data_IF_887189963286
#
_entry.id   IF_887189963286
#
_cell.length_a   1.000
_cell.length_b   1.000
_cell.length_c   1.000
_cell.angle_alpha   90.00
_cell.angle_beta   90.00
_cell.angle_gamma   90.00
#
_symmetry.space_group_name_H-M   'P 1'
#
loop_
_entity.id
_entity.type
_entity.pdbx_description
1 polymer ?
#
# COMPACT_ATOMS: atom_id res chain seq x y z
N UNK A 1 5.50 -10.67 -29.07
CA UNK A 1 3.63 -10.77 -28.57
C UNK A 1 4.21 -9.86 -27.13
N UNK A 2 3.41 -8.72 -27.33
CA UNK A 2 2.87 -8.20 -26.05
C UNK A 2 3.24 -8.83 -24.59
N UNK A 3 3.36 -8.47 -23.25
CA UNK A 3 3.53 -9.37 -22.20
C UNK A 3 2.55 -8.24 -21.32
N UNK A 4 0.95 -8.91 -21.47
CA UNK A 4 0.09 -8.14 -20.55
C UNK A 4 1.06 -8.13 -19.13
N UNK A 5 0.81 -7.06 -18.17
CA UNK A 5 1.24 -6.79 -17.19
C UNK A 5 0.60 -7.52 -16.35
N UNK A 6 1.18 -8.71 -15.66
CA UNK A 6 0.87 -9.37 -14.39
C UNK A 6 0.07 -8.85 -13.71
N UNK A 7 -1.20 -8.22 -13.00
CA UNK A 7 -1.65 -7.65 -11.60
C UNK A 7 -1.67 -8.52 -11.17
N UNK A 8 -1.50 -8.60 -9.32
CA UNK A 8 -1.24 -9.46 -8.47
C UNK A 8 -2.41 -9.38 -7.71
N UNK A 9 -4.08 -9.39 -8.89
CA UNK A 9 -5.21 -9.40 -8.83
C UNK A 9 -5.59 -10.39 -9.91
N UNK A 10 -5.54 -11.50 -10.13
CA UNK A 10 -5.86 -12.91 -10.70
C UNK A 10 -7.08 -12.91 -11.05
N UNK A 11 -7.70 -12.92 -12.43
CA UNK A 11 -9.28 -13.03 -12.51
C UNK A 11 -10.03 -11.76 -12.43
N UNK A 12 -10.87 -11.05 -13.40
CA UNK A 12 -11.28 -9.97 -13.77
C UNK A 12 -13.18 -10.00 -12.75
N UNK A 13 -13.46 -10.57 -12.24
CA UNK A 13 -14.90 -11.23 -11.04
C UNK A 13 -14.27 -11.17 -9.80
N UNK A 14 -13.22 -11.24 -9.27
CA UNK A 14 -12.61 -11.62 -7.19
C UNK A 14 -12.88 -10.47 -6.90
N UNK A 15 -13.93 -11.07 -5.89
CA UNK A 15 -14.07 -9.78 -4.86
C UNK A 15 -13.32 -9.91 -3.77
N UNK A 16 -12.07 -9.22 -3.31
CA UNK A 16 -11.55 -9.15 -2.39
C UNK A 16 -12.22 -8.33 -0.96
N UNK A 17 -12.13 -9.08 -0.17
CA UNK A 17 -12.49 -8.16 1.49
C UNK A 17 -11.48 -7.52 1.75
N UNK A 18 -10.30 -7.75 1.85
CA UNK A 18 -9.33 -6.52 2.47
C UNK A 18 -7.99 -6.88 1.83
N UNK A 19 -7.74 -5.63 1.16
CA UNK A 19 -6.29 -5.47 0.71
C UNK A 19 -5.22 -4.49 1.61
N UNK A 20 -4.57 -5.43 2.12
CA UNK A 20 -3.54 -4.78 2.72
C UNK A 20 -1.60 -4.48 1.78
N UNK A 21 -1.87 -3.03 1.76
CA UNK A 21 -0.48 -2.84 1.08
C UNK A 21 0.41 -2.13 2.06
N UNK A 22 1.66 -3.17 1.87
CA UNK A 22 2.76 -3.00 2.96
C UNK A 22 3.66 -1.93 1.69
N UNK A 23 4.18 -0.82 2.33
CA UNK A 23 5.20 0.25 2.26
C UNK A 23 6.26 -0.27 2.56
N UNK A 24 7.04 -0.75 1.72
CA UNK A 24 8.62 -1.71 2.04
C UNK A 24 9.95 -0.72 1.46
N UNK A 25 10.92 -0.31 1.67
CA UNK A 25 11.90 0.18 1.26
C UNK A 25 12.56 -1.04 0.20
N UNK A 26 13.03 -0.13 -1.21
CA UNK A 26 13.44 -1.64 -2.29
C UNK A 26 13.98 -2.57 -1.53
N UNK A 27 15.51 -2.24 -0.54
CA UNK A 27 16.00 -2.81 -0.34
C UNK A 27 15.97 -4.02 1.18
N UNK A 28 14.43 -3.70 1.52
CA UNK A 28 14.18 -4.52 2.64
C UNK A 28 13.61 -5.95 2.50
N UNK A 29 14.58 -6.85 1.21
CA UNK A 29 13.87 -7.99 1.29
C UNK A 29 13.63 -8.99 2.48
N UNK A 30 14.04 -8.77 3.49
CA UNK A 30 14.24 -9.71 4.84
C UNK A 30 12.46 -9.59 5.36
N UNK A 31 12.43 -8.06 5.54
CA UNK A 31 11.37 -7.67 6.14
C UNK A 31 9.89 -8.17 5.38
N UNK A 32 10.06 -8.03 4.07
CA UNK A 32 8.82 -8.25 3.01
C UNK A 32 9.02 -9.94 3.00
N UNK A 33 9.76 -10.76 3.25
CA UNK A 33 10.40 -12.03 3.17
C UNK A 33 9.82 -12.97 4.53
N UNK A 34 9.88 -12.11 5.74
CA UNK A 34 9.52 -12.22 6.77
C UNK A 34 7.71 -12.12 7.34
N UNK A 35 7.20 -10.97 6.83
CA UNK A 35 6.06 -10.77 6.23
C UNK A 35 5.23 -11.93 5.56
N UNK A 36 5.66 -12.30 4.40
CA UNK A 36 5.22 -13.27 3.88
C UNK A 36 5.47 -14.68 4.71
N UNK A 37 6.40 -14.93 5.52
CA UNK A 37 6.83 -16.16 6.42
C UNK A 37 5.57 -16.54 7.53
N UNK A 38 5.12 -15.58 8.16
CA UNK A 38 4.41 -14.76 9.48
C UNK A 38 2.64 -14.26 9.04
N UNK A 39 2.04 -13.01 9.60
CA UNK A 39 1.04 -12.56 9.48
C UNK A 39 0.66 -12.46 7.90
N UNK A 40 1.49 -12.40 7.00
CA UNK A 40 1.17 -11.93 5.50
C UNK A 40 0.73 -12.90 5.28
N UNK A 41 0.56 -14.48 5.72
CA UNK A 41 0.36 -15.97 4.94
C UNK A 41 -1.01 -15.61 5.32
N UNK A 42 -2.24 -14.82 4.79
CA UNK A 42 -2.92 -15.21 4.14
C UNK A 42 -4.14 -16.22 3.70
N UNK A 43 -3.36 -16.77 3.24
CA UNK A 43 -4.00 -18.18 2.25
C UNK A 43 -4.72 -19.09 3.36
N UNK A 44 -3.83 -19.49 4.54
CA UNK A 44 -4.82 -20.23 5.67
C UNK A 44 -5.70 -19.46 6.40
N UNK A 45 -5.92 -18.45 5.99
CA UNK A 45 -6.47 -17.31 6.78
C UNK A 45 -8.21 -17.73 7.43
N UNK A 46 -8.62 -18.41 8.67
CA UNK A 46 -9.92 -19.19 8.54
C UNK A 46 -10.30 -18.01 10.31
N UNK A 47 -11.54 -17.56 10.09
CA UNK A 47 -12.15 -16.46 11.45
C UNK A 47 -12.05 -17.39 12.55
N UNK A 48 -12.25 -18.92 12.14
CA UNK A 48 -12.15 -19.83 13.53
C UNK A 48 -10.69 -19.47 14.20
N UNK A 49 -9.04 -18.95 14.05
CA UNK A 49 -8.20 -18.74 14.87
C UNK A 49 -8.63 -17.38 15.74
N UNK A 50 -9.36 -16.30 15.35
CA UNK A 50 -9.62 -15.29 16.18
C UNK A 50 -10.43 -16.07 17.49
N UNK A 51 -11.80 -17.60 17.11
CA UNK A 51 -11.92 -17.50 18.30
C UNK A 51 -11.42 -18.36 19.26
N UNK A 52 -10.37 -19.58 18.16
CA UNK A 52 -9.43 -20.34 19.25
C UNK A 52 -9.03 -19.33 20.24
N UNK A 53 -8.23 -18.19 19.82
CA UNK A 53 -6.99 -17.68 20.67
C UNK A 53 -8.35 -16.72 21.45
N UNK A 54 -9.33 -16.19 21.18
CA UNK A 54 -10.34 -15.45 22.25
C UNK A 54 -11.37 -16.26 23.27
N UNK A 55 -11.89 -17.33 22.94
CA UNK A 55 -12.32 -18.17 23.55
C UNK A 55 -12.53 -18.15 24.77
N UNK A 56 -11.39 -17.63 25.47
CA UNK A 56 -11.12 -17.61 26.83
C UNK A 56 -11.84 -16.09 27.55
N UNK A 57 -12.09 -15.62 26.47
CA UNK A 57 -12.55 -14.14 26.89
C UNK A 57 -14.10 -13.54 26.34
N UNK A 58 -14.63 -15.09 26.17
CA UNK A 58 -15.79 -14.96 25.13
C UNK A 58 -16.89 -14.50 26.17
N UNK A 59 -17.48 -13.40 25.59
CA UNK A 59 -18.23 -12.10 25.86
C UNK A 59 -18.00 -11.06 27.13
N UNK A 60 -16.38 -11.40 26.83
CA UNK A 60 -16.21 -9.90 27.53
C UNK A 60 -15.69 -8.92 26.57
N UNK A 61 -16.04 -8.96 25.41
CA UNK A 61 -16.05 -8.15 24.12
C UNK A 61 -17.53 -8.71 23.63
N UNK A 62 -17.61 -7.85 22.42
CA UNK A 62 -18.79 -7.86 21.04
C UNK A 62 -18.46 -8.73 19.83
N UNK A 63 -19.27 -9.72 19.54
CA UNK A 63 -19.67 -10.80 18.38
C UNK A 63 -19.14 -9.78 16.91
N UNK A 64 -19.45 -9.82 15.91
CA UNK A 64 -19.92 -9.59 14.79
C UNK A 64 -21.10 -9.27 14.29
N UNK A 65 -21.52 -8.28 13.78
CA UNK A 65 -22.71 -7.73 14.01
C UNK A 65 -23.51 -8.52 12.08
N UNK A 66 -24.57 -8.98 12.72
CA UNK A 66 -25.26 -9.95 11.59
C UNK A 66 -25.75 -8.89 9.99
N UNK A 67 -25.90 -7.50 11.01
CA UNK A 67 -26.00 -6.60 9.45
C UNK A 67 -25.31 -6.52 8.81
N UNK A 68 -23.60 -6.13 9.21
CA UNK A 68 -22.72 -5.77 8.87
C UNK A 68 -22.47 -7.26 7.35
N UNK A 69 -22.82 -8.66 8.16
CA UNK A 69 -22.51 -9.52 7.65
C UNK A 69 -22.91 -9.80 6.04
N UNK A 70 -24.53 -9.30 6.26
CA UNK A 70 -24.99 -9.04 5.09
C UNK A 70 -24.84 -8.11 4.29
N UNK A 71 -24.56 -7.27 4.25
CA UNK A 71 -23.63 -5.94 3.82
C UNK A 71 -22.16 -6.23 3.38
N UNK A 72 -21.71 -7.27 3.58
CA UNK A 72 -20.42 -7.50 3.14
C UNK A 72 -20.22 -8.94 2.53
N UNK A 73 -22.13 -9.70 2.16
CA UNK A 73 -21.69 -10.83 1.52
C UNK A 73 -21.26 -11.36 0.42
N UNK A 74 -21.24 -10.72 -0.20
CA UNK A 74 -20.48 -10.57 -1.74
C UNK A 74 -18.86 -10.53 -1.61
N UNK A 75 -18.48 -9.92 -0.59
CA UNK A 75 -17.01 -10.06 -0.02
C UNK A 75 -16.69 -11.53 0.68
N UNK A 76 -17.37 -12.28 1.36
CA UNK A 76 -17.49 -13.38 2.69
C UNK A 76 -17.66 -14.48 1.65
N UNK A 77 -16.66 -15.54 1.39
CA UNK A 77 -17.14 -16.79 0.33
C UNK A 77 -17.41 -17.71 1.76
N UNK A 78 -18.78 -17.86 1.60
CA UNK A 78 -19.58 -18.92 2.10
C UNK A 78 -19.31 -20.61 2.12
N UNK A 79 -18.79 -21.61 2.58
CA UNK A 79 -18.82 -22.19 2.29
C UNK A 79 -19.89 -23.36 1.32
N UNK A 80 -19.07 -24.18 0.58
CA UNK A 80 -20.78 -24.67 -0.20
C UNK A 80 -21.74 -25.90 0.44
N UNK A 81 -22.74 -25.32 0.60
CA UNK A 81 -23.76 -26.77 1.29
C UNK A 81 -25.08 -26.18 1.29
N UNK A 82 -25.54 -26.84 0.87
CA UNK A 82 -27.40 -26.60 0.68
C UNK A 82 -27.84 -25.46 0.25
N UNK A 83 -28.50 -25.54 -1.00
CA UNK A 83 -29.48 -24.28 -1.56
C UNK A 83 -30.66 -24.97 -0.41
N UNK A 84 -31.07 -23.26 -0.21
CA UNK A 84 -32.42 -23.52 0.17
C UNK A 84 -33.59 -24.40 -0.11
N UNK A 85 -33.83 -25.37 -0.20
CA UNK A 85 -34.61 -26.05 -1.00
C UNK A 85 -36.23 -25.85 -0.10
N UNK A 86 -37.01 -24.97 -0.42
CA UNK A 86 -38.38 -24.48 0.18
C UNK A 86 -39.26 -25.64 0.02
N UNK A 87 -39.60 -26.68 1.13
CA UNK A 87 -40.25 -27.71 1.04
C UNK A 87 -41.31 -26.98 2.54
N UNK A 88 -42.66 -26.23 1.48
CA UNK A 88 -43.58 -26.31 2.35
C UNK A 88 -44.34 -27.26 3.08
N UNK A 89 -44.78 -27.31 4.29
CA UNK A 89 -45.58 -28.47 5.38
C UNK A 89 -46.12 -27.38 6.09
N UNK A 90 -48.06 -27.47 6.00
CA UNK A 90 -48.88 -27.34 6.76
C UNK A 90 -48.64 -27.92 8.05
N UNK A 91 -49.33 -27.17 9.18
CA UNK A 91 -49.28 -27.96 10.74
C UNK A 91 -50.00 -28.52 11.25
N UNK A 92 -49.91 -30.56 11.82
CA UNK A 92 -51.09 -30.74 11.80
C UNK A 92 -50.85 -30.33 13.87
N UNK A 93 -52.14 -30.30 14.41
CA UNK A 93 -51.87 -29.74 15.72
C UNK A 93 -52.00 -30.99 17.17
N UNK A 94 -50.85 -30.85 17.57
CA UNK A 94 -51.63 -31.78 18.76
C UNK A 94 -50.46 -30.99 20.30
N UNK A 95 -51.10 -31.33 21.53
CA UNK A 95 -51.19 -30.21 22.47
C UNK A 95 -50.25 -31.23 24.12
N UNK A 96 -49.26 -31.04 24.54
CA UNK A 96 -49.11 -31.21 25.43
C UNK A 96 -47.85 -29.85 26.29
N UNK A 97 -48.32 -29.37 27.61
CA UNK A 97 -47.69 -28.38 28.42
C UNK A 97 -46.77 -28.81 28.75
N UNK A 98 -45.71 -27.86 28.91
CA UNK A 98 -45.07 -27.14 30.07
C UNK A 98 -43.63 -26.17 30.27
N UNK A 99 -43.66 -25.58 31.23
CA UNK A 99 -42.44 -24.76 31.72
C UNK A 99 -41.28 -24.14 30.74
N UNK A 100 -41.56 -22.75 30.52
CA UNK A 100 -40.75 -21.62 30.33
C UNK A 100 -39.67 -21.53 31.13
N UNK A 101 -38.75 -21.66 30.79
CA UNK A 101 -37.08 -21.41 31.14
C UNK A 101 -36.47 -20.11 30.02
N UNK A 102 -36.43 -19.17 30.00
CA UNK A 102 -35.44 -17.95 29.45
C UNK A 102 -33.92 -18.08 29.41
N UNK A 103 -33.52 -19.07 28.80
CA UNK A 103 -31.94 -19.27 28.97
C UNK A 103 -31.95 -18.58 27.18
N UNK A 104 -31.44 -17.12 27.40
CA UNK A 104 -31.56 -16.37 26.17
C UNK A 104 -29.96 -16.60 25.29
N UNK A 105 -29.80 -17.25 25.03
CA UNK A 105 -28.68 -18.21 24.03
C UNK A 105 -28.88 -17.50 22.96
N UNK A 106 -27.91 -16.51 22.84
CA UNK A 106 -27.12 -15.88 21.58
C UNK A 106 -26.23 -16.94 20.89
N UNK A 107 -27.06 -18.11 19.86
CA UNK A 107 -26.39 -19.08 19.43
C UNK A 107 -26.29 -17.89 17.82
N UNK A 108 -25.25 -17.07 18.10
CA UNK A 108 -24.49 -17.16 16.44
C UNK A 108 -23.87 -18.36 16.04
N UNK A 109 -24.58 -18.26 14.25
CA UNK A 109 -24.22 -19.63 13.53
C UNK A 109 -23.04 -20.24 13.25
N UNK A 110 -22.46 -21.63 13.18
CA UNK A 110 -21.36 -22.33 12.87
C UNK A 110 -21.29 -21.44 11.70
N UNK A 111 -21.91 -21.22 10.71
CA UNK A 111 -21.33 -20.55 9.39
C UNK A 111 -20.51 -19.75 9.43
N UNK A 112 -19.32 -18.47 10.54
CA UNK A 112 -18.79 -17.87 10.34
C UNK A 112 -17.49 -18.38 10.63
N UNK A 113 -17.29 -19.51 11.82
CA UNK A 113 -16.03 -20.12 11.61
C UNK A 113 -15.15 -21.27 10.42
N UNK A 114 -16.69 -21.21 9.53
CA UNK A 114 -16.58 -22.37 8.41
C UNK A 114 -15.92 -20.80 7.02
N UNK A 115 -16.49 -19.44 7.24
CA UNK A 115 -16.22 -18.60 5.92
C UNK A 115 -14.86 -17.92 6.15
N UNK A 116 -14.70 -18.10 4.60
CA UNK A 116 -12.87 -17.76 4.23
C UNK A 116 -12.99 -16.44 4.20
N UNK A 117 -12.24 -15.93 3.44
CA UNK A 117 -11.65 -14.08 4.06
C UNK A 117 -11.11 -14.07 2.59
N UNK A 118 -11.22 -12.99 1.26
CA UNK A 118 -10.63 -12.92 0.37
C UNK A 118 -9.23 -11.67 1.19
N UNK A 119 -7.96 -12.12 1.46
CA UNK A 119 -7.50 -10.87 2.04
C UNK A 119 -6.10 -10.83 1.04
N UNK A 120 -6.12 -9.99 0.50
CA UNK A 120 -4.36 -10.19 -0.53
C UNK A 120 -3.60 -9.40 0.29
N UNK A 121 -2.34 -9.54 0.38
CA UNK A 121 -0.77 -8.92 0.71
C UNK A 121 -0.33 -8.53 -0.10
N UNK A 122 0.14 -6.62 -1.00
CA UNK A 122 1.04 -6.70 -2.20
C UNK A 122 1.96 -6.07 -1.01
N UNK A 123 2.70 -5.77 -1.48
CA UNK A 123 4.24 -5.06 -1.21
C UNK A 123 4.51 -4.00 -2.20
N UNK A 124 4.43 -2.57 -2.12
CA UNK A 124 4.69 -1.54 -2.67
C UNK A 124 6.39 -0.81 -2.20
N UNK A 125 6.87 -1.11 -3.29
CA UNK A 125 8.40 -0.79 -3.77
C UNK A 125 8.79 0.66 -4.31
N UNK A 126 9.73 1.41 -4.46
CA UNK A 126 10.31 2.71 -5.53
C UNK A 126 11.39 1.51 -6.20
N UNK A 127 11.94 2.48 -6.89
CA UNK A 127 13.13 2.28 -7.46
C UNK A 127 14.21 2.64 -7.30
N UNK A 128 15.54 2.36 -7.07
CA UNK A 128 16.61 2.89 -7.51
C UNK A 128 17.10 4.04 -7.68
N UNK A 129 18.02 4.80 -7.29
CA UNK A 129 18.38 6.01 -8.04
C UNK A 129 19.27 5.91 -9.30
N UNK A 130 20.21 4.75 -9.48
CA UNK A 130 20.15 4.77 -10.85
C UNK A 130 19.20 3.88 -11.69
N UNK A 131 18.93 3.11 -11.16
CA UNK A 131 17.70 2.48 -12.29
C UNK A 131 16.44 3.99 -12.81
N UNK A 132 16.37 4.47 -11.87
CA UNK A 132 15.62 5.78 -12.28
C UNK A 132 15.88 6.36 -12.77
N UNK A 133 17.49 6.79 -13.21
CA UNK A 133 18.32 7.55 -14.04
C UNK A 133 18.30 6.90 -15.23
N UNK A 134 18.29 5.69 -15.34
CA UNK A 134 18.55 5.05 -16.73
C UNK A 134 17.35 4.92 -17.38
N UNK A 135 16.33 4.83 -16.71
CA UNK A 135 14.67 4.86 -17.00
C UNK A 135 14.22 5.88 -17.86
N UNK A 136 14.66 7.13 -16.96
CA UNK A 136 14.56 8.80 -17.74
C UNK A 136 15.58 8.91 -18.61
N UNK A 137 16.81 8.36 -18.83
CA UNK A 137 17.65 8.89 -19.92
C UNK A 137 17.32 8.15 -21.13
N UNK A 138 16.56 7.17 -21.28
CA UNK A 138 15.57 5.84 -22.31
C UNK A 138 14.28 6.60 -23.42
N UNK A 139 13.63 7.55 -22.18
CA UNK A 139 12.57 8.34 -22.82
C UNK A 139 13.00 9.46 -23.51
N UNK A 140 14.57 10.05 -22.91
CA UNK A 140 14.82 11.22 -23.22
C UNK A 140 15.56 10.72 -24.85
N UNK A 141 16.10 9.84 -25.36
CA UNK A 141 16.11 9.51 -26.70
C UNK A 141 15.10 9.71 -28.04
N UNK A 142 15.41 10.60 -28.94
CA UNK A 142 14.42 10.57 -30.30
C UNK A 142 14.59 9.44 -30.01
N UNK A 143 13.13 8.76 -30.80
CA UNK A 143 13.41 7.31 -31.92
C UNK A 143 13.57 8.05 -33.55
N UNK A 144 14.55 7.86 -33.59
CA UNK A 144 15.48 7.83 -35.08
C UNK A 144 14.89 6.78 -35.90
N UNK A 145 13.37 6.98 -36.43
CA UNK A 145 12.46 6.32 -37.28
C UNK A 145 13.25 6.33 -38.57
N UNK A 146 13.81 5.22 -39.02
CA UNK A 146 15.08 5.17 -40.16
C UNK A 146 14.17 5.70 -41.19
N UNK A 147 14.52 6.71 -42.22
CA UNK A 147 14.28 7.18 -42.98
C UNK A 147 14.48 6.06 -44.55
N UNK A 148 13.88 5.71 -44.87
CA UNK A 148 14.72 4.30 -46.22
C UNK A 148 14.54 5.33 -47.22
N UNK A 149 15.54 5.19 -48.20
CA UNK A 149 16.13 5.80 -48.79
C UNK A 149 14.89 5.92 -50.36
N UNK A 150 14.22 6.91 -50.57
CA UNK A 150 13.45 7.10 -52.10
C UNK A 150 14.24 7.90 -53.04
N UNK A 151 15.05 7.83 -54.21
CA UNK A 151 15.72 8.89 -54.82
C UNK A 151 14.03 9.15 -55.83
N UNK A 152 14.03 10.47 -56.37
CA UNK A 152 12.82 11.16 -57.26
C UNK A 152 14.28 12.68 -57.41
N UNK A 153 14.09 12.97 -59.06
CA UNK A 153 14.57 14.44 -59.49
C UNK A 153 13.06 15.29 -59.43
N UNK A 154 13.37 16.55 -59.45
CA UNK A 154 12.46 17.65 -60.36
C UNK A 154 12.47 18.54 -59.71
N UNK A 155 11.94 19.59 -60.96
CA UNK A 155 11.28 20.75 -60.91
C UNK A 155 11.44 22.19 -59.64
N UNK A 156 12.12 22.65 -59.96
CA UNK A 156 11.81 24.17 -60.12
C UNK A 156 10.97 24.82 -59.48
N UNK A 157 10.63 26.28 -58.89
CA UNK A 157 10.52 27.28 -58.79
C UNK A 157 10.64 27.58 -57.01
N UNK A 158 11.03 28.52 -56.87
CA UNK A 158 10.89 30.15 -57.09
C UNK A 158 9.77 31.30 -56.37
N UNK A 159 10.65 32.45 -55.54
CA UNK A 159 10.00 33.36 -55.03
C UNK A 159 10.20 33.22 -53.19
N UNK A 160 9.86 33.79 -52.45
CA UNK A 160 10.84 35.49 -52.18
C UNK A 160 10.81 35.85 -50.76
N UNK A 161 11.60 36.90 -51.16
CA UNK A 161 12.22 37.65 -49.98
C UNK A 161 12.95 37.04 -48.59
N UNK A 162 12.87 37.58 -47.51
CA UNK A 162 13.10 39.03 -47.36
C UNK A 162 14.59 39.89 -47.77
N UNK A 163 14.51 41.40 -47.47
CA UNK A 163 15.41 42.48 -48.39
C UNK A 163 16.29 43.00 -47.23
N UNK A 164 17.56 43.45 -47.52
CA UNK A 164 18.48 44.47 -47.47
C UNK A 164 19.22 44.98 -46.15
N UNK A 165 20.32 44.87 -46.60
CA UNK A 165 21.58 45.24 -45.16
C UNK A 165 22.70 45.50 -45.61
N UNK A 166 23.51 45.66 -46.66
CA UNK A 166 24.35 47.19 -46.98
C UNK A 166 25.08 47.18 -45.55
N UNK A 167 26.35 47.10 -45.93
CA UNK A 167 27.15 47.84 -47.31
C UNK A 167 28.73 46.92 -47.50
N UNK A 168 29.52 47.44 -48.49
CA UNK A 168 30.51 46.56 -48.97
C UNK A 168 32.07 46.86 -48.93
N UNK A 169 32.82 45.67 -49.06
CA UNK A 169 34.48 46.34 -49.07
C UNK A 169 34.87 45.06 -49.97
N UNK A 170 35.95 45.56 -51.36
CA UNK A 170 36.64 45.64 -52.40
C UNK A 170 37.83 44.63 -52.01
N UNK A 171 38.99 43.96 -53.11
CA UNK A 171 38.99 43.33 -54.18
C UNK A 171 39.60 41.92 -55.00
N UNK A 172 39.85 42.04 -55.70
CA UNK A 172 39.77 40.69 -56.46
C UNK A 172 41.22 39.91 -56.73
N UNK A 173 41.22 39.35 -57.74
CA UNK A 173 42.47 38.37 -58.89
C UNK A 173 42.59 37.02 -58.06
N UNK A 174 43.14 35.88 -58.63
CA UNK A 174 43.37 35.36 -59.50
C UNK A 174 44.68 34.59 -58.93
N UNK A 175 45.35 33.79 -59.49
CA UNK A 175 45.16 32.82 -60.95
C UNK A 175 45.59 31.22 -60.92
N UNK A 176 44.96 30.36 -62.00
CA UNK A 176 45.67 29.23 -62.76
C UNK A 176 46.92 28.34 -61.82
N UNK A 177 47.27 27.27 -62.91
CA UNK A 177 47.75 25.66 -61.83
C UNK A 177 49.10 25.55 -62.38
N UNK A 178 50.13 24.84 -61.44
CA UNK A 178 50.91 23.74 -62.24
C UNK A 178 51.50 22.79 -60.87
N UNK A 179 51.39 21.61 -60.89
CA UNK A 179 51.97 20.83 -61.12
C UNK A 179 53.32 20.07 -60.96
N UNK A 180 52.93 19.01 -60.44
CA UNK A 180 54.50 18.26 -59.41
C UNK A 180 54.43 17.09 -59.50
N UNK A 181 55.03 15.86 -60.41
CA UNK A 181 55.18 14.78 -60.68
C UNK A 181 55.91 13.93 -59.70
N UNK A 182 55.34 12.53 -59.01
CA UNK A 182 56.24 11.25 -59.20
C UNK A 182 55.33 10.16 -58.26
N UNK A 183 54.97 9.03 -58.62
CA UNK A 183 55.42 7.77 -58.81
C UNK A 183 56.65 7.43 -57.79
N UNK A 184 56.87 6.67 -57.10
CA UNK A 184 56.34 4.85 -57.45
C UNK A 184 56.37 4.13 -56.33
N UNK A 185 56.23 2.99 -56.27
CA UNK A 185 55.45 1.96 -56.97
C UNK A 185 55.03 0.82 -56.07
N UNK A 186 54.51 -0.30 -56.53
CA UNK A 186 53.39 -1.35 -56.18
C UNK A 186 52.14 -1.33 -55.72
N UNK A 187 51.08 -2.10 -55.73
CA UNK A 187 50.27 -2.22 -56.07
C UNK A 187 49.51 -3.59 -55.22
N UNK A 188 48.56 -3.82 -54.07
CA UNK A 188 47.22 -4.91 -53.97
C UNK A 188 46.28 -4.31 -54.08
N UNK A 189 45.75 -5.06 -54.73
CA UNK A 189 44.02 -4.76 -54.66
C UNK A 189 43.28 -4.74 -53.12
N UNK A 190 43.45 -3.56 -52.68
CA UNK A 190 42.13 -3.65 -51.45
C UNK A 190 41.17 -4.14 -51.91
N UNK A 191 40.10 -4.74 -51.25
CA UNK A 191 38.80 -5.00 -51.22
C UNK A 191 38.40 -3.72 -50.59
N UNK A 192 37.24 -3.06 -51.63
CA UNK A 192 36.11 -1.90 -51.45
C UNK A 192 35.41 -2.21 -50.00
N UNK A 193 35.00 -3.90 -49.95
CA UNK A 193 34.10 -3.88 -48.64
C UNK A 193 35.31 -4.22 -47.21
N UNK A 194 34.90 -3.81 -46.23
CA UNK A 194 35.71 -4.26 -45.13
C UNK A 194 36.26 -5.85 -44.41
N UNK A 195 36.90 -6.30 -43.55
CA UNK A 195 36.93 -7.25 -43.04
C UNK A 195 35.19 -7.28 -42.30
N UNK A 196 35.00 -8.71 -41.56
CA UNK A 196 33.97 -8.99 -40.77
C UNK A 196 33.98 -8.47 -39.24
N UNK A 197 35.34 -7.75 -38.94
CA UNK A 197 35.20 -7.94 -37.88
C UNK A 197 34.86 -6.21 -37.68
N UNK A 198 35.39 -5.61 -39.08
CA UNK A 198 34.46 -4.21 -38.34
C UNK A 198 33.05 -3.72 -38.74
N UNK A 199 32.34 -4.97 -38.83
CA UNK A 199 30.95 -4.56 -38.95
C UNK A 199 30.36 -4.54 -37.81
N UNK A 200 30.59 -4.11 -36.53
CA UNK A 200 29.74 -3.65 -35.47
C UNK A 200 29.67 -2.28 -35.36
N UNK A 201 28.10 -1.76 -36.46
CA UNK A 201 27.74 -0.12 -35.91
C UNK A 201 27.81 -0.07 -35.18
N UNK A 202 28.34 1.50 -34.82
CA UNK A 202 28.65 2.52 -32.94
C UNK A 202 27.26 2.61 -32.48
N UNK A 203 26.08 2.68 -33.40
CA UNK A 203 24.89 2.75 -33.00
C UNK A 203 24.42 1.18 -32.74
N UNK A 204 24.99 0.58 -32.64
CA UNK A 204 24.32 -1.16 -32.05
C UNK A 204 25.06 -1.33 -30.55
N UNK A 205 26.15 -0.62 -30.28
CA UNK A 205 26.68 -0.52 -28.88
C UNK A 205 25.97 -0.03 -27.85
N UNK A 206 24.61 -0.20 -27.82
CA UNK A 206 24.02 0.43 -26.79
C UNK A 206 24.14 -1.22 -25.65
N UNK A 207 24.87 -0.40 -25.21
CA UNK A 207 24.92 -1.25 -23.62
C UNK A 207 23.92 -1.73 -23.04
N UNK A 208 23.83 -3.45 -22.93
CA UNK A 208 22.66 -3.41 -21.74
C UNK A 208 22.67 -3.14 -20.63
N UNK A 209 21.16 -2.58 -20.87
CA UNK A 209 20.94 -1.71 -19.54
C UNK A 209 21.60 -2.57 -18.30
N UNK A 210 22.01 -1.17 -17.28
CA UNK A 210 22.54 -1.35 -16.09
C UNK A 210 21.55 -1.24 -14.89
N UNK A 211 21.30 -2.83 -15.09
CA UNK A 211 20.03 -2.78 -14.22
C UNK A 211 21.13 -3.13 -12.59
N UNK A 212 20.79 -2.27 -11.87
CA UNK A 212 22.06 -2.81 -10.55
C UNK A 212 21.41 -4.17 -9.52
N UNK A 213 22.10 -4.36 -8.94
CA UNK A 213 21.90 -5.25 -8.23
C UNK A 213 20.57 -5.72 -7.79
N UNK A 214 20.55 -4.19 -7.24
CA UNK A 214 19.00 -4.11 -5.94
C UNK A 214 17.80 -4.52 -7.06
N UNK A 215 17.83 -3.39 -7.70
CA UNK A 215 16.56 -3.83 -9.12
C UNK A 215 16.74 -5.51 -9.75
N UNK A 216 17.59 -5.94 -9.72
CA UNK A 216 17.80 -7.88 -10.27
C UNK A 216 17.03 -8.14 -9.22
N UNK A 217 17.69 -8.08 -7.50
CA UNK A 217 16.39 -8.80 -6.94
C UNK A 217 15.45 -8.54 -6.84
N UNK A 218 15.43 -7.41 -6.97
CA UNK A 218 13.18 -6.98 -7.15
C UNK A 218 13.01 -7.38 -7.66
N UNK A 219 13.54 -7.68 -9.33
CA UNK A 219 12.58 -8.27 -10.32
C UNK A 219 12.57 -9.83 -10.33
N UNK A 220 13.64 -10.45 -9.46
CA UNK A 220 13.69 -11.87 -9.27
C UNK A 220 12.37 -12.12 -8.46
N UNK A 221 12.34 -11.28 -6.71
CA UNK A 221 11.24 -10.97 -5.80
C UNK A 221 10.09 -11.19 -6.58
N UNK A 222 10.01 -10.28 -7.19
CA UNK A 222 8.76 -9.92 -8.33
C UNK A 222 8.16 -11.24 -8.75
N UNK A 223 8.91 -11.65 -10.02
CA UNK A 223 9.05 -13.08 -10.76
C UNK A 223 8.75 -14.17 -9.75
N UNK A 224 9.04 -14.61 -8.82
CA UNK A 224 8.93 -15.29 -7.56
C UNK A 224 7.95 -15.49 -6.44
N UNK A 225 7.16 -14.07 -6.30
CA UNK A 225 6.05 -14.13 -5.73
C UNK A 225 4.78 -13.48 -5.87
N UNK A 226 4.75 -12.90 -7.20
CA UNK A 226 3.65 -11.78 -7.96
C UNK A 226 3.11 -11.32 -6.86
N UNK A 227 3.63 -10.79 -5.57
CA UNK A 227 3.19 -9.98 -4.62
C UNK A 227 3.83 -8.42 -4.55
N UNK A 228 4.98 -7.87 -5.73
CA UNK A 228 5.02 -6.37 -5.83
C UNK A 228 4.64 -5.94 -6.83
N UNK A 229 4.07 -4.58 -5.93
CA UNK A 229 3.82 -3.22 -7.38
C UNK A 229 5.02 -2.45 -7.09
N UNK A 230 6.19 -2.32 -7.94
CA UNK A 230 6.95 -1.22 -8.49
C UNK A 230 6.60 -0.20 -9.08
N UNK A 231 6.73 1.12 -8.61
CA UNK A 231 6.57 2.51 -9.12
C UNK A 231 7.36 3.40 -9.20
N UNK A 232 7.60 4.23 -10.59
CA UNK A 232 8.26 4.87 -10.79
C UNK A 232 8.41 6.49 -10.26
N UNK A 233 9.52 5.73 -9.13
CA UNK A 233 10.18 7.16 -7.76
C UNK A 233 11.14 6.30 -7.27
N UNK A 234 12.61 7.55 -6.76
CA UNK A 234 13.42 7.06 -6.18
C UNK A 234 13.16 6.92 -5.12
N UNK A 235 13.06 5.51 -4.40
CA UNK A 235 12.50 4.77 -3.04
C UNK A 235 13.23 5.87 -1.86
N UNK A 236 12.95 6.60 -1.17
CA UNK A 236 13.81 7.36 -0.24
C UNK A 236 12.77 7.90 0.89
N UNK A 237 12.87 7.93 2.33
CA UNK A 237 12.38 8.51 2.92
C UNK A 237 11.30 9.98 2.76
N UNK A 238 12.28 10.52 2.37
CA UNK A 238 11.76 12.12 1.38
C UNK A 238 10.74 11.65 0.67
N UNK A 239 10.36 10.39 -0.16
CA UNK A 239 9.87 10.26 -0.73
C UNK A 239 8.17 9.56 -0.39
N UNK A 240 8.28 9.29 0.91
CA UNK A 240 6.97 8.33 1.52
C UNK A 240 5.85 8.89 0.75
N UNK A 241 5.50 10.13 0.64
CA UNK A 241 4.26 10.65 0.49
C UNK A 241 4.38 10.39 -1.26
N UNK A 242 4.99 10.37 -2.06
CA UNK A 242 5.14 9.73 -3.58
C UNK A 242 4.85 8.31 -3.48
N UNK A 243 5.13 7.47 -2.42
CA UNK A 243 4.69 6.20 -2.53
C UNK A 243 3.60 5.99 -2.16
N UNK A 244 3.12 6.84 -1.08
CA UNK A 244 1.95 6.54 -1.00
C UNK A 244 0.51 6.85 -1.58
N UNK A 245 0.68 8.19 -2.91
CA UNK A 245 0.01 8.75 -3.92
C UNK A 245 0.09 7.57 -4.83
N UNK A 246 1.32 6.83 -4.86
CA UNK A 246 1.83 5.64 -5.55
C UNK A 246 0.93 4.57 -5.87
N UNK A 247 0.67 4.17 -4.35
CA UNK A 247 -0.20 3.08 -3.90
C UNK A 247 -1.76 3.42 -4.03
N UNK A 248 -2.13 4.68 -3.73
CA UNK A 248 -4.02 5.54 -4.16
C UNK A 248 -3.70 4.95 -5.72
N UNK A 249 -3.37 5.73 -6.73
CA UNK A 249 -2.95 5.56 -7.94
C UNK A 249 -3.24 3.95 -8.90
N UNK A 250 -2.26 3.11 -7.90
CA UNK A 250 -2.15 1.82 -8.38
C UNK A 250 -3.72 0.98 -7.90
N UNK A 251 -3.95 1.30 -6.36
CA UNK A 251 -5.76 0.73 -5.99
C UNK A 251 -6.68 1.01 -6.58
N UNK A 252 -6.84 2.69 -6.89
CA UNK A 252 -7.78 3.44 -7.63
C UNK A 252 -7.83 2.70 -9.16
N UNK A 253 -6.94 2.64 -9.95
CA UNK A 253 -6.74 1.87 -10.98
C UNK A 253 -7.19 0.80 -11.49
N UNK A 254 -6.79 -0.63 -10.52
CA UNK A 254 -6.79 -1.46 -10.35
C UNK A 254 -7.86 -2.12 -9.82
N UNK A 255 -8.35 -2.02 -8.63
CA UNK A 255 -9.07 -2.67 -7.57
C UNK A 255 -10.75 -1.57 -7.60
N UNK A 256 -11.30 -1.20 -8.79
CA UNK A 256 -12.14 -0.23 -8.76
C UNK A 256 -13.71 -1.26 -8.62
N UNK A 257 -14.44 -1.36 -7.89
CA UNK A 257 -15.63 -2.72 -7.46
C UNK A 257 -14.97 -3.83 -6.80
N UNK A 258 -14.04 -4.32 -6.97
CA UNK A 258 -13.20 -5.10 -6.40
C UNK A 258 -12.91 -5.17 -5.22
N UNK A 259 -12.05 -4.34 -4.64
CA UNK A 259 -11.95 -4.57 -3.24
C UNK A 259 -12.88 -3.39 -2.24
N UNK A 260 -13.18 -4.45 -1.29
CA UNK A 260 -13.89 -3.35 0.21
C UNK A 260 -13.24 -2.54 0.99
N UNK A 261 -12.12 -3.21 1.61
CA UNK A 261 -11.08 -2.64 2.39
C UNK A 261 -9.68 -2.48 2.08
N UNK A 262 -9.12 -1.42 2.87
CA UNK A 262 -7.63 -1.24 2.17
C UNK A 262 -7.02 -0.43 3.68
N UNK A 263 -5.91 -1.61 4.09
CA UNK A 263 -5.17 -1.31 5.15
C UNK A 263 -3.70 -0.65 4.49
N UNK A 264 -3.01 0.63 4.93
CA UNK A 264 -0.91 0.76 4.46
C UNK A 264 -0.85 0.59 6.00
N UNK A 265 0.19 -0.25 5.80
CA UNK A 265 1.61 -0.60 6.58
C UNK A 265 2.70 -0.34 6.01
N UNK A 266 3.73 -0.37 7.33
CA UNK A 266 5.13 -0.10 6.87
C UNK A 266 5.78 -1.59 6.95
N UNK A 267 7.04 -2.20 6.37
CA UNK A 267 6.87 -3.45 6.65
C UNK A 267 8.31 -3.85 7.65
N UNK A 268 8.11 -2.66 8.61
CA UNK A 268 8.40 -2.71 10.17
C UNK A 268 7.10 -3.26 11.44
N UNK A 269 6.36 -3.42 10.57
CA UNK A 269 4.53 -3.35 11.35
C UNK A 269 3.98 -4.43 11.38
N UNK A 270 3.71 -5.46 12.79
CA UNK A 270 2.58 -6.25 12.96
C UNK A 270 1.41 -6.05 12.59
N UNK A 271 1.05 -6.94 12.26
CA UNK A 271 -0.21 -7.01 11.94
C UNK A 271 -1.18 -8.11 12.29
N UNK A 272 -2.30 -7.83 13.21
CA UNK A 272 -2.88 -8.67 14.23
C UNK A 272 -4.04 -9.36 13.21
N UNK A 273 -3.83 -9.97 12.26
CA UNK A 273 -5.26 -10.29 10.64
C UNK A 273 -6.20 -10.71 11.35
N UNK A 274 -6.79 -11.95 12.50
CA UNK A 274 -7.48 -12.37 13.14
C UNK A 274 -8.57 -10.88 13.13
N UNK A 275 -7.88 -10.48 14.43
CA UNK A 275 -8.40 -9.01 15.12
C UNK A 275 -8.91 -8.02 14.27
N UNK A 276 -8.75 -7.81 13.19
CA UNK A 276 -8.47 -6.86 11.83
C UNK A 276 -9.91 -7.26 11.35
N UNK A 277 -9.94 -8.79 11.06
CA UNK A 277 -11.07 -9.23 10.34
C UNK A 277 -12.31 -9.14 11.18
N UNK A 278 -12.07 -9.17 12.65
CA UNK A 278 -13.50 -9.31 13.80
C UNK A 278 -13.90 -7.79 14.00
N UNK A 279 -12.69 -6.89 13.77
CA UNK A 279 -13.46 -5.72 13.75
C UNK A 279 -13.86 -4.83 12.55
N UNK A 280 -13.86 -5.58 11.33
CA UNK A 280 -14.19 -5.24 9.82
C UNK A 280 -15.70 -5.75 10.03
N UNK A 281 -15.84 -7.13 10.24
CA UNK A 281 -17.15 -7.70 10.58
C UNK A 281 -18.14 -6.32 11.75
N UNK A 282 -17.38 -5.65 12.65
CA UNK A 282 -18.23 -4.74 13.19
C UNK A 282 -17.82 -5.14 14.67
N UNK A 283 -17.68 -6.61 15.10
CA UNK A 283 -17.12 -6.40 16.45
C UNK A 283 -16.02 -6.05 17.16
N UNK A 284 -15.41 -5.89 18.54
CA UNK A 284 -14.57 -5.75 19.56
C UNK A 284 -13.48 -6.64 20.06
N UNK A 285 -12.38 -6.31 20.89
CA UNK A 285 -11.34 -7.37 20.36
C UNK A 285 -11.22 -7.02 22.07
N UNK A 286 -10.78 -8.36 23.05
CA UNK A 286 -10.78 -7.90 24.35
C UNK A 286 -10.06 -7.22 24.94
N UNK A 287 -10.35 -6.27 25.95
CA UNK A 287 -9.23 -5.59 27.05
C UNK A 287 -8.31 -6.33 27.26
N UNK A 288 -6.83 -6.62 27.39
CA UNK A 288 -5.82 -7.05 27.93
C UNK A 288 -5.25 -6.37 28.66
N UNK A 289 -4.83 -7.03 29.84
CA UNK A 289 -3.89 -6.10 31.42
C UNK A 289 -2.91 -5.62 30.40
N UNK A 290 -2.19 -6.18 29.62
CA UNK A 290 -1.06 -5.48 29.15
C UNK A 290 -1.14 -4.60 28.26
N UNK A 291 -2.35 -4.38 27.25
CA UNK A 291 -3.34 -3.47 26.32
C UNK A 291 -3.98 -2.07 26.95
N UNK A 292 -3.90 -1.74 28.73
CA UNK A 292 -4.73 -1.44 28.86
C UNK A 292 -4.63 0.37 28.71
N UNK A 293 -2.88 0.70 28.32
CA UNK A 293 -2.17 1.73 28.28
C UNK A 293 -2.49 2.43 27.12
N UNK A 294 -3.11 1.85 26.10
CA UNK A 294 -3.01 2.20 24.68
C UNK A 294 -4.83 2.42 24.19
N UNK A 295 -5.63 2.24 25.80
CA UNK A 295 -7.27 2.67 25.88
C UNK A 295 -7.07 3.51 26.62
N UNK A 296 -8.55 4.82 25.54
CA UNK A 296 -8.80 6.05 26.47
C UNK A 296 -9.67 6.06 27.48
N UNK A 297 -10.78 6.44 28.05
CA UNK A 297 -11.75 6.56 28.82
C UNK A 297 -13.19 6.12 27.90
N UNK A 298 -12.91 6.56 26.69
CA UNK A 298 -14.15 6.54 25.91
C UNK A 298 -13.90 5.18 25.43
N UNK A 299 -12.84 4.29 25.02
CA UNK A 299 -12.92 3.60 24.16
C UNK A 299 -12.52 1.81 25.11
N UNK A 300 -12.02 1.71 26.72
CA UNK A 300 -11.91 1.04 26.93
C UNK A 300 -13.18 0.03 27.72
N UNK A 301 -14.27 0.62 27.53
CA UNK A 301 -15.56 0.10 27.32
C UNK A 301 -15.30 -0.88 26.25
N UNK A 302 -14.90 -2.22 25.83
CA UNK A 302 -14.93 -2.29 24.76
C UNK A 302 -16.18 -3.33 24.75
N UNK A 303 -17.04 -3.81 25.74
CA UNK A 303 -18.47 -3.74 25.43
C UNK A 303 -19.66 -2.70 24.93
N UNK A 304 -19.08 -1.59 24.64
CA UNK A 304 -19.87 -0.64 24.19
C UNK A 304 -20.04 -0.19 23.07
N UNK A 305 -21.52 -0.56 22.68
CA UNK A 305 -21.73 -0.46 21.20
C UNK A 305 -21.22 0.59 20.36
N UNK A 306 -20.51 2.38 20.96
CA UNK A 306 -19.78 3.10 20.68
C UNK A 306 -18.37 2.57 19.73
N UNK A 307 -18.28 1.77 20.43
CA UNK A 307 -16.58 1.01 20.06
C UNK A 307 -16.48 -0.10 19.04
N UNK A 308 -17.93 -1.03 18.52
CA UNK A 308 -18.15 -0.94 17.45
C UNK A 308 -17.07 0.12 15.97
N UNK A 309 -16.34 -0.70 15.10
CA UNK A 309 -16.09 0.12 13.76
C UNK A 309 -17.47 0.76 13.18
N UNK A 310 -17.35 1.91 13.15
CA UNK A 310 -18.19 3.23 12.59
C UNK A 310 -17.75 3.54 10.90
N UNK A 311 -18.78 3.47 9.85
CA UNK A 311 -18.31 3.83 8.49
C UNK A 311 -19.29 4.71 8.58
N UNK A 312 -19.33 6.09 8.14
CA UNK A 312 -19.62 7.05 8.28
C UNK A 312 -20.26 7.72 6.60
N UNK A 313 -21.64 8.03 6.25
CA UNK A 313 -21.69 8.55 4.60
C UNK A 313 -20.81 7.56 3.58
N UNK A 314 -20.83 5.93 4.11
CA UNK A 314 -19.89 5.30 3.26
C UNK A 314 -18.33 5.61 3.18
N UNK A 315 -17.99 6.27 4.35
CA UNK A 315 -16.95 6.82 4.71
C UNK A 315 -15.99 6.38 5.93
N UNK A 316 -14.63 5.65 5.50
CA UNK A 316 -13.92 4.90 6.36
C UNK A 316 -12.90 5.42 6.56
N UNK A 317 -11.76 5.82 7.39
CA UNK A 317 -10.82 6.33 7.62
C UNK A 317 -10.36 6.48 9.12
N UNK A 318 -9.27 5.26 9.35
CA UNK A 318 -9.15 4.53 10.98
C UNK A 318 -7.78 4.61 11.09
N UNK A 319 -7.38 4.83 12.41
CA UNK A 319 -5.83 4.22 13.04
C UNK A 319 -5.53 5.31 14.30
N UNK A 320 -3.96 5.03 14.50
CA UNK A 320 -3.69 5.92 15.86
C UNK A 320 -3.84 7.26 15.33
N UNK A 321 -4.96 7.98 15.97
CA UNK A 321 -5.00 9.32 15.66
C UNK A 321 -4.04 9.93 16.17
N UNK A 322 -3.29 10.89 15.87
CA UNK A 322 -2.48 12.17 16.10
C UNK A 322 -3.35 13.61 16.28
N UNK A 323 -3.57 14.37 17.46
CA UNK A 323 -3.77 15.44 17.58
C UNK A 323 -3.52 16.47 18.18
N UNK A 324 -3.07 18.23 17.86
CA UNK A 324 -2.16 19.07 18.45
C UNK A 324 -1.23 18.56 17.92
N UNK A 325 -0.50 17.85 17.38
CA UNK A 325 0.62 17.54 16.76
C UNK A 325 1.52 18.91 16.33
N UNK A 326 2.48 19.79 16.70
CA UNK A 326 3.38 20.49 15.95
C UNK A 326 3.99 20.45 15.21
N UNK A 327 4.85 21.52 14.12
CA UNK A 327 5.87 20.84 13.13
C UNK A 327 6.76 21.11 14.02
N UNK A 328 7.86 20.39 13.97
CA UNK A 328 9.44 20.35 14.28
C UNK A 328 10.30 21.11 13.72
N UNK A 329 10.97 22.05 14.33
CA UNK A 329 11.98 23.21 13.63
C UNK A 329 13.53 22.55 13.72
N UNK A 330 13.43 21.58 14.57
CA UNK A 330 14.41 20.94 14.53
C UNK A 330 14.83 20.22 13.15
N UNK A 331 16.00 20.96 12.63
CA UNK A 331 16.37 20.57 11.04
C UNK A 331 17.49 19.09 11.53
N UNK A 332 17.76 18.57 12.19
CA UNK A 332 18.36 17.01 13.20
C UNK A 332 17.50 16.33 13.05
N UNK A 333 16.16 16.33 13.02
CA UNK A 333 14.79 15.79 13.26
C UNK A 333 14.59 15.07 12.36
N UNK A 334 14.41 13.43 11.72
CA UNK A 334 13.56 12.87 10.91
C UNK A 334 12.22 13.19 10.73
N UNK A 335 11.65 13.77 11.60
CA UNK A 335 10.36 14.82 11.04
C UNK A 335 10.18 16.50 11.39
N UNK A 336 11.48 16.86 10.63
CA UNK A 336 11.72 18.32 10.56
C UNK A 336 11.03 18.66 9.50
N UNK A 337 10.09 19.71 9.68
CA UNK A 337 9.25 20.16 8.76
C UNK A 337 9.66 21.92 8.42
N UNK A 338 9.88 22.16 7.51
CA UNK A 338 10.51 23.38 6.91
C UNK A 338 9.21 24.41 6.91
N UNK A 339 8.55 25.42 7.25
CA UNK A 339 8.55 26.43 7.82
C UNK A 339 7.90 27.13 6.35
N UNK A 340 8.63 27.04 5.40
CA UNK A 340 8.46 27.42 3.74
C UNK A 340 7.34 26.60 3.28
N UNK A 341 7.27 25.50 3.80
CA UNK A 341 6.55 23.92 3.23
C UNK A 341 5.22 23.58 4.27
N UNK A 342 5.17 24.04 5.63
CA UNK A 342 4.11 24.32 6.77
C UNK A 342 3.95 25.53 6.90
N UNK A 343 3.51 26.28 7.09
CA UNK A 343 3.52 27.53 7.89
C UNK A 343 2.36 28.38 8.95
N UNK A 344 2.04 26.47 9.23
CA UNK A 344 0.80 26.74 10.91
C UNK A 344 1.41 26.31 11.67
N UNK A 345 0.56 26.40 13.03
CA UNK A 345 1.58 26.13 14.30
C UNK A 345 1.31 24.61 14.81
N UNK A 346 -0.06 23.98 14.02
CA UNK A 346 -0.65 22.77 14.59
C UNK A 346 -1.09 21.76 13.27
N UNK A 347 -0.53 21.19 13.04
CA UNK A 347 -0.85 19.89 11.99
C UNK A 347 -2.26 19.40 12.22
N UNK A 348 -3.14 19.25 11.48
CA UNK A 348 -4.46 18.82 10.99
C UNK A 348 -4.43 17.16 12.03
N UNK A 349 -5.77 17.04 12.97
CA UNK A 349 -5.58 15.32 13.08
C UNK A 349 -5.14 14.67 11.99
N UNK A 350 -4.54 13.91 12.16
CA UNK A 350 -3.67 12.90 11.62
C UNK A 350 -3.83 11.39 11.90
N UNK A 351 -3.69 10.61 11.05
CA UNK A 351 -3.78 9.01 11.45
C UNK A 351 -1.96 8.87 11.11
N UNK A 352 -1.10 7.77 12.37
CA UNK A 352 0.02 7.53 12.04
C UNK A 352 0.04 6.74 10.69
N UNK A 353 1.56 6.78 10.14
CA UNK A 353 1.85 6.21 9.02
C UNK A 353 1.74 5.03 9.21
N UNK A 354 2.28 4.74 10.27
CA UNK A 354 2.62 3.29 10.58
C UNK A 354 1.47 2.10 10.31
N UNK A 355 0.27 2.45 10.69
CA UNK A 355 -1.08 1.51 10.29
C UNK A 355 -2.27 2.20 10.42
N UNK A 356 -2.64 2.06 9.25
CA UNK A 356 -4.29 2.80 8.85
C UNK A 356 -5.09 2.14 7.68
N UNK A 357 -6.15 2.31 7.92
CA UNK A 357 -6.87 1.56 7.78
C UNK A 357 -8.77 2.51 6.71
N UNK A 358 -9.01 2.30 5.78
CA UNK A 358 -9.83 2.71 5.14
C UNK A 358 -10.63 2.01 4.33
N UNK A 359 -11.64 2.50 3.56
CA UNK A 359 -12.28 2.06 2.25
C UNK A 359 -12.15 2.19 1.25
N UNK A 360 -12.44 1.47 -0.14
CA UNK A 360 -11.95 2.01 -1.23
C UNK A 360 -12.38 3.48 -1.59
N UNK A 361 -13.59 3.86 -1.05
CA UNK A 361 -14.42 5.02 -1.53
C UNK A 361 -13.26 6.28 -0.93
N UNK A 362 -12.81 6.05 0.14
CA UNK A 362 -11.75 6.86 0.63
C UNK A 362 -10.35 7.21 -0.26
N UNK A 363 -10.02 5.87 -0.26
CA UNK A 363 -8.69 5.77 -1.02
C UNK A 363 -8.99 6.84 -2.59
N UNK A 364 -10.34 6.69 -3.28
CA UNK A 364 -10.28 7.23 -4.61
C UNK A 364 -10.68 8.88 -4.10
N UNK A 365 -11.17 9.02 -3.04
CA UNK A 365 -11.41 10.65 -2.58
C UNK A 365 -10.19 11.31 -2.47
N UNK A 366 -8.89 10.47 -1.48
CA UNK A 366 -7.66 10.96 -1.52
C UNK A 366 -6.81 11.06 -2.54
N UNK A 367 -6.62 10.25 -3.26
CA UNK A 367 -5.75 10.38 -4.40
C UNK A 367 -6.70 11.41 -5.23
N UNK A 368 -8.23 11.59 -5.64
CA UNK A 368 -8.53 12.68 -6.13
C UNK A 368 -7.94 14.13 -5.75
N UNK A 369 -7.84 13.85 -4.58
CA UNK A 369 -7.43 15.19 -3.53
C UNK A 369 -5.99 15.32 -3.74
N UNK A 370 -4.94 14.34 -3.52
CA UNK A 370 -3.35 14.44 -3.44
C UNK A 370 -3.01 15.28 -4.70
N UNK A 371 -3.90 14.65 -5.90
CA UNK A 371 -2.84 15.27 -7.29
C UNK A 371 -4.07 16.62 -7.21
N UNK A 372 -4.52 17.64 -6.64
CA UNK A 372 -5.16 18.66 -6.35
C UNK A 372 -4.04 19.44 -5.37
N UNK A 373 -3.54 18.34 -4.07
CA UNK A 373 -2.80 19.41 -2.93
C UNK A 373 -1.14 19.37 -2.91
N UNK A 374 -0.79 20.66 -2.89
CA UNK A 374 0.90 20.56 -2.31
C UNK A 374 1.57 19.69 -1.91
N UNK A 375 2.17 19.03 -2.68
CA UNK A 375 2.82 17.82 -1.44
C UNK A 375 3.94 18.28 -0.73
N UNK A 376 3.36 18.01 0.84
CA UNK A 376 4.35 18.41 2.11
C UNK A 376 4.87 16.71 2.49
N UNK A 377 6.22 16.75 2.87
CA UNK A 377 6.79 15.03 3.02
C UNK A 377 6.70 14.80 3.31
N UNK A 378 5.56 14.80 4.66
CA UNK A 378 5.41 13.53 5.65
C UNK A 378 4.02 13.37 5.35
N UNK A 379 4.71 11.79 5.23
CA UNK A 379 3.10 11.11 4.21
C UNK A 379 2.01 11.40 4.84
N UNK A 380 1.88 11.00 6.66
CA UNK A 380 0.59 10.69 7.10
C UNK A 380 0.27 12.04 7.95
N UNK A 381 0.95 13.14 7.99
CA UNK A 381 0.35 14.21 7.80
C UNK A 381 -0.35 15.02 6.66
N UNK A 382 0.74 14.68 5.65
CA UNK A 382 -0.03 15.05 3.88
C UNK A 382 -1.48 14.53 3.65
N UNK A 383 -1.56 12.98 3.76
CA UNK A 383 -2.56 12.41 2.81
C UNK A 383 -3.65 12.14 4.17
N UNK A 384 -3.03 11.68 5.42
CA UNK A 384 -4.47 11.34 6.39
C UNK A 384 -4.92 12.83 7.43
N UNK A 385 -4.10 14.07 6.93
CA UNK A 385 -3.90 15.68 7.34
C UNK A 385 -4.85 15.85 6.59
N UNK A 386 -3.85 16.40 5.93
CA UNK A 386 -4.50 17.82 4.90
C UNK A 386 -4.77 17.43 3.52
N UNK A 387 -4.84 16.51 2.62
CA UNK A 387 -5.77 15.75 1.64
C UNK A 387 -7.26 15.65 2.31
N UNK A 388 -7.16 14.37 3.51
CA UNK A 388 -8.32 14.34 4.63
C UNK A 388 -9.20 15.59 4.81
N UNK A 389 -8.70 16.48 5.09
CA UNK A 389 -9.66 17.63 5.59
C UNK A 389 -10.03 18.26 4.25
N UNK A 390 -9.11 18.53 3.31
CA UNK A 390 -9.70 19.04 1.54
C UNK A 390 -10.47 18.36 1.08
N UNK A 391 -10.75 16.67 0.81
CA UNK A 391 -11.42 16.29 0.59
C UNK A 391 -12.91 16.22 1.82
N UNK A 392 -12.95 16.01 3.06
CA UNK A 392 -14.08 16.41 4.22
C UNK A 392 -14.14 14.84 4.46
N UNK A 393 -13.01 14.14 4.42
CA UNK A 393 -13.71 12.75 5.19
C UNK A 393 -12.54 12.97 6.66
N UNK A 394 -13.85 12.40 7.61
CA UNK A 394 -13.32 12.13 8.95
C UNK A 394 -12.17 11.54 9.74
N UNK A 395 -11.69 11.64 9.93
CA UNK A 395 -10.60 10.02 11.21
C UNK A 395 -11.42 10.38 12.07
N UNK A 396 -10.95 8.97 12.73
CA UNK A 396 -11.23 7.96 13.35
C UNK A 396 -10.12 7.91 13.99
N UNK A 397 -10.35 7.27 15.44
CA UNK A 397 -8.84 6.81 16.25
C UNK A 397 -10.10 5.49 16.29
N UNK A 398 -8.79 4.48 16.79
CA UNK A 398 -9.11 3.27 17.01
C UNK A 398 -8.15 2.79 17.83
N UNK A 399 -8.22 2.27 19.04
CA UNK A 399 -7.19 2.34 19.96
C UNK A 399 -6.02 0.85 20.09
N UNK A 400 -6.75 -0.03 19.08
CA UNK A 400 -5.88 -1.21 18.69
C UNK A 400 -4.66 -0.85 17.29
N UNK A 401 -4.75 -0.05 17.38
CA UNK A 401 -3.52 0.46 16.24
C UNK A 401 -2.56 1.72 17.59
N UNK A 402 -1.24 0.47 17.22
CA UNK A 402 -0.77 1.47 18.22
C UNK A 402 0.92 1.91 17.24
N UNK A 403 1.66 2.90 17.67
CA UNK A 403 2.84 3.47 16.33
C UNK A 403 4.02 3.26 17.44
N UNK A 404 3.94 2.36 18.68
CA UNK A 404 5.21 2.29 19.01
C UNK A 404 5.75 0.87 19.76
N UNK A 405 6.94 0.99 20.28
CA UNK A 405 6.78 -0.74 20.69
C UNK A 405 6.16 -1.44 22.01
N UNK A 406 5.91 -1.83 22.34
CA UNK A 406 5.54 -2.58 23.63
C UNK A 406 6.52 -3.89 24.01
N UNK A 407 6.98 -4.13 24.89
CA UNK A 407 7.71 -5.62 25.40
C UNK A 407 6.92 -6.24 25.57
N UNK A 408 5.49 -6.31 26.47
CA UNK A 408 4.72 -7.43 26.79
C UNK A 408 4.26 -7.62 25.48
N UNK A 409 4.17 -9.12 24.85
CA UNK A 409 3.56 -9.98 23.42
C UNK A 409 2.11 -10.42 24.05
N UNK A 410 1.61 -9.90 25.49
CA UNK A 410 0.17 -9.98 25.48
C UNK A 410 -0.28 -8.69 25.08
N UNK A 411 -0.05 -7.79 25.08
CA UNK A 411 -0.81 -6.60 24.53
C UNK A 411 -1.00 -6.82 22.78
N UNK A 412 -0.47 -7.65 22.31
CA UNK A 412 -0.48 -8.17 20.37
C UNK A 412 -1.81 -8.92 20.47
N UNK A 413 -2.55 -9.62 21.14
CA UNK A 413 -3.73 -10.36 21.42
C UNK A 413 -4.70 -9.01 21.35
N UNK A 414 -4.56 -7.82 22.12
CA UNK A 414 -5.34 -6.63 22.33
C UNK A 414 -4.96 -5.55 21.28
N UNK A 415 -4.29 -5.95 20.01
CA UNK A 415 -4.20 -5.29 19.02
C UNK A 415 -4.40 -5.51 17.90
N UNK A 416 -4.36 -4.57 16.99
CA UNK A 416 -4.51 -4.96 15.28
C UNK A 416 -2.78 -4.49 14.55
N UNK A 417 -2.24 -3.48 15.09
CA UNK A 417 -0.78 -3.30 14.75
C UNK A 417 -0.01 -2.83 15.71
N UNK A 418 1.39 -2.74 15.57
CA UNK A 418 1.91 -2.51 16.41
C UNK A 418 3.54 -2.32 15.27
N UNK A 419 4.02 -0.65 15.93
CA UNK A 419 5.69 -0.51 14.97
C UNK A 419 6.18 0.03 16.07
N UNK A 420 7.80 -0.12 16.38
CA UNK A 420 8.32 -0.59 15.33
C UNK A 420 9.02 -1.83 15.35
N UNK A 421 9.46 -3.19 14.54
CA UNK A 421 9.90 -4.45 14.60
C UNK A 421 10.70 -4.98 13.51
N UNK A 422 11.99 -5.69 14.72
CA UNK A 422 12.80 -6.14 13.38
C UNK A 422 12.17 -7.43 13.11
N UNK A 423 12.52 -8.05 11.69
CA UNK A 423 11.88 -9.27 11.16
C UNK A 423 12.35 -10.16 12.27
N UNK A 424 13.24 -10.48 13.01
CA UNK A 424 13.18 -11.81 14.02
C UNK A 424 12.33 -11.68 15.48
N UNK A 425 11.73 -9.92 15.43
CA UNK A 425 10.82 -9.53 16.48
C UNK A 425 9.29 -9.80 15.93
N UNK A 426 9.00 -9.59 14.57
CA UNK A 426 7.81 -9.88 13.59
C UNK A 426 7.89 -11.60 13.77
N UNK A 427 8.62 -12.31 13.72
CA UNK A 427 8.39 -13.87 14.12
C UNK A 427 7.88 -14.29 15.55
N UNK A 428 8.98 -12.91 16.21
CA UNK A 428 8.43 -13.51 17.58
C UNK A 428 7.18 -13.33 18.23
N UNK A 429 6.88 -12.12 17.72
CA UNK A 429 5.48 -11.74 17.78
C UNK A 429 4.22 -12.63 17.21
N UNK A 430 4.37 -13.04 16.15
CA UNK A 430 3.67 -14.15 15.47
C UNK A 430 3.19 -15.60 16.10
N UNK A 431 4.64 -16.31 16.66
CA UNK A 431 4.38 -17.12 17.14
C UNK A 431 4.06 -17.38 18.37
N UNK A 432 4.57 -15.90 19.09
CA UNK A 432 3.92 -15.72 20.46
C UNK A 432 2.40 -16.03 20.36
N UNK A 433 1.57 -15.01 19.18
CA UNK A 433 0.03 -15.01 19.09
C UNK A 433 -0.96 -16.10 19.00
N UNK A 434 -0.36 -16.89 17.87
CA UNK A 434 -0.97 -17.92 17.46
C UNK A 434 -0.86 -18.91 18.39
N UNK A 435 0.11 -19.33 19.00
CA UNK A 435 0.11 -20.00 20.07
C UNK A 435 -1.13 -19.80 21.33
N UNK A 436 -2.28 -21.03 20.64
CA UNK A 436 -2.98 -20.96 21.83
C UNK A 436 -3.17 -21.61 23.50
N UNK A 437 -2.01 -21.47 23.53
CA UNK A 437 -1.51 -22.43 24.45
C UNK A 437 -1.00 -21.37 25.68
N UNK A 438 -0.39 -20.27 24.89
CA UNK A 438 -0.17 -19.16 26.02
C UNK A 438 -1.59 -18.23 26.30
N UNK A 439 -1.25 -18.10 27.46
CA UNK A 439 -2.42 -17.03 28.41
C UNK A 439 -1.63 -15.84 28.55
N UNK A 440 -2.65 -15.10 28.11
CA UNK A 440 -3.16 -13.34 28.41
C UNK A 440 -3.93 -13.12 29.54
N UNK A 441 -3.60 -12.49 30.48
CA UNK A 441 -4.43 -12.05 31.59
C UNK A 441 -5.32 -10.49 31.22
N UNK A 442 -6.40 -10.59 31.52
CA UNK A 442 -7.05 -10.09 31.28
C UNK A 442 -7.37 -9.04 32.79
N UNK A 443 -7.53 -7.22 32.34
CA UNK A 443 -7.62 -6.44 33.86
C UNK A 443 -8.07 -7.48 35.35
N UNK A 444 -7.51 -6.33 35.87
CA UNK A 444 -7.81 -7.30 37.52
C UNK A 444 -9.38 -6.64 37.39
N UNK A 445 -10.80 -7.51 38.32
CA UNK A 445 -11.76 -7.81 38.30
C UNK A 445 -12.03 -6.21 39.45
N UNK A 446 -11.28 -6.17 40.29
CA UNK A 446 -11.79 -5.54 41.32
C UNK A 446 -11.11 -3.82 40.73
N UNK A 447 -10.43 -3.45 39.94
CA UNK A 447 -10.43 -1.87 39.04
C UNK A 447 -11.21 -1.36 38.73
N UNK A 448 -11.51 -0.69 38.92
CA UNK A 448 -12.58 0.36 38.17
C UNK A 448 -11.97 1.14 37.44
N UNK A 449 -12.65 1.79 36.17
CA UNK A 449 -11.81 2.94 35.55
C UNK A 449 -11.38 3.72 35.80
N UNK A 450 -11.58 4.57 36.58
CA UNK A 450 -10.78 5.14 37.50
C UNK A 450 -9.43 5.41 38.54
N UNK A 451 -8.94 3.80 38.27
CA UNK A 451 -7.64 3.28 38.68
C UNK A 451 -6.91 2.51 37.77
N UNK A 452 -7.56 2.44 35.95
CA UNK A 452 -6.71 2.06 35.11
C UNK A 452 -5.61 3.54 34.67
N UNK A 453 -4.61 3.26 34.29
CA UNK A 453 -3.54 3.69 33.57
C UNK A 453 -3.87 4.00 32.11
N UNK A 454 -4.66 4.83 32.01
CA UNK A 454 -5.40 4.99 30.50
C UNK A 454 -4.55 5.84 29.55
N UNK A 455 -4.39 6.19 28.75
CA UNK A 455 -3.89 7.02 27.67
C UNK A 455 -5.04 8.54 27.55
N UNK A 456 -4.38 9.29 28.42
CA UNK A 456 -4.66 10.78 28.43
C UNK A 456 -4.71 11.40 27.32
N UNK A 457 -6.26 11.42 26.34
CA UNK A 457 -6.19 11.75 24.80
C UNK A 457 -7.38 12.73 24.72
N UNK A 458 -6.93 13.81 25.93
CA UNK A 458 -7.37 15.61 26.21
C UNK A 458 -7.81 16.44 25.19
N UNK A 459 -6.41 16.18 24.06
CA UNK A 459 -6.37 17.35 22.70
C UNK A 459 -7.37 16.61 21.50
N UNK A 460 -7.98 15.49 21.95
CA UNK A 460 -8.63 14.96 20.80
C UNK A 460 -10.15 15.01 20.58
N UNK A 461 -10.49 15.35 21.98
CA UNK A 461 -11.81 15.14 22.35
C UNK A 461 -12.27 16.39 21.30
#
# INVERSE_FOLDING_TARGET
MAEEPRTGLSEESEKVFLLIVVCSSAANFEARQTIRQTWGNVRDFNYGQFRVLQERHRGEYLEPKPSVRETLKEYILMPNGSEESSSTEEPTPDSSKRNASQQHVTSESPLLANSNFNIKVLFLVGQSESDYAHQRQRIGQPIMVGTGSSTAEGATRSASTPVNGVKPVSQPLSSEPSSGLRTDRFGTMRSLFPHAEDMVDPAFNALPPVIDELQLRILNESETYGDIIQESFIDSYNNLTLKTIMMLKWVTNNCDGKVKFLMKCDDDTFVNVPNLVHVLLGGTVPLYKAAISFYDTNSVAVKSSKNRLVIEGNHLLTGFLFCEAKPIGDTSSKWYSPAYMYGKEVYPKYLSGTAYLMNFEVAKLLYRGSLSTPIFHLEDVYLTGIVADRVKVRRRHHPLFFYSYTKDLCALRGMISQHQLQPSEIRTAYDYITNASIVCPAPDKHLTVGQLKLQQRKKCQ
#
